data_IF_735084905733
#
_entry.id   IF_735084905733
#
_cell.length_a   1.000
_cell.length_b   1.000
_cell.length_c   1.000
_cell.angle_alpha   90.00
_cell.angle_beta   90.00
_cell.angle_gamma   90.00
#
_symmetry.space_group_name_H-M   'P 1'
#
loop_
_entity.id
_entity.type
_entity.pdbx_description
1 polymer ?
#
# COMPACT_ATOMS: atom_id res chain seq x y z
N UNK A 1 -11.17 -5.91 -1.88
CA UNK A 1 -10.20 -4.81 -1.37
C UNK A 1 -9.01 -5.03 -1.36
N UNK A 2 -8.23 -4.26 -2.62
CA UNK A 2 -6.77 -4.59 -2.74
C UNK A 2 -5.53 -3.75 -2.29
N UNK A 3 -5.10 -4.44 -1.06
CA UNK A 3 -4.33 -3.47 -0.24
C UNK A 3 -2.53 -3.40 -0.84
N UNK A 4 -2.53 -2.67 -1.08
CA UNK A 4 -0.93 -2.65 -1.79
C UNK A 4 -0.31 -2.40 -0.82
N UNK A 5 0.55 -3.09 0.06
CA UNK A 5 1.46 -2.89 1.04
C UNK A 5 3.01 -2.61 0.44
N UNK A 6 3.92 -1.85 0.99
CA UNK A 6 5.30 -1.79 0.69
C UNK A 6 5.97 -0.74 1.44
N UNK A 7 7.24 -0.61 1.34
CA UNK A 7 8.31 0.83 1.25
C UNK A 7 8.01 2.17 0.65
N UNK A 8 8.18 3.33 1.38
CA UNK A 8 7.98 4.46 0.99
C UNK A 8 8.66 4.37 -0.35
N UNK A 9 8.27 5.04 -1.66
CA UNK A 9 8.75 5.07 -3.02
C UNK A 9 8.85 3.43 -3.18
N UNK A 10 8.09 2.64 -3.01
CA UNK A 10 8.47 1.23 -4.00
C UNK A 10 7.49 1.26 -4.95
N UNK A 11 6.66 2.35 -5.11
CA UNK A 11 5.73 2.49 -6.53
C UNK A 11 4.16 2.24 -6.64
N UNK A 12 3.74 1.92 -5.03
CA UNK A 12 2.22 1.75 -4.85
C UNK A 12 1.23 2.50 -5.24
N UNK A 13 1.73 3.80 -5.32
CA UNK A 13 0.34 4.71 -5.64
C UNK A 13 0.59 4.64 -7.41
N UNK A 14 1.66 4.77 -7.89
CA UNK A 14 1.86 4.53 -9.60
C UNK A 14 1.19 3.39 -9.86
N UNK A 15 1.30 2.05 -9.30
CA UNK A 15 0.85 0.58 -9.53
C UNK A 15 -0.82 0.86 -9.42
N UNK A 16 -1.02 1.71 -8.53
CA UNK A 16 -2.77 1.88 -8.16
C UNK A 16 -2.91 2.28 -9.14
N UNK A 17 -2.60 3.57 -9.49
CA UNK A 17 -3.49 4.09 -10.58
C UNK A 17 -3.33 3.47 -11.96
N UNK A 18 -2.54 2.62 -12.21
CA UNK A 18 -2.51 2.27 -13.61
C UNK A 18 -3.27 0.74 -13.74
N UNK A 19 -3.63 -0.21 -12.33
CA UNK A 19 -4.45 -0.70 -12.42
C UNK A 19 -5.72 -0.52 -12.34
N UNK A 20 -5.91 1.02 -12.17
CA UNK A 20 -7.39 1.48 -11.71
C UNK A 20 -8.60 0.99 -12.33
N UNK A 21 -8.26 1.40 -13.84
CA UNK A 21 -9.26 1.06 -14.88
C UNK A 21 -9.12 -0.24 -15.06
N UNK A 22 -8.45 -1.25 -15.13
CA UNK A 22 -8.89 -2.42 -15.43
C UNK A 22 -9.57 -2.96 -14.05
N UNK A 23 -9.22 -2.65 -12.86
CA UNK A 23 -10.17 -3.07 -11.97
C UNK A 23 -11.52 -2.58 -12.16
N UNK A 24 -11.71 -1.63 -12.66
CA UNK A 24 -13.14 -0.73 -13.11
C UNK A 24 -13.45 -1.71 -14.05
N UNK A 25 -13.11 -2.14 -15.10
CA UNK A 25 -13.79 -2.79 -16.04
C UNK A 25 -13.72 -4.17 -15.77
N UNK A 26 -12.96 -5.19 -15.13
CA UNK A 26 -13.14 -6.02 -14.15
C UNK A 26 -14.16 -6.48 -13.03
N UNK A 27 -14.20 -5.26 -12.30
CA UNK A 27 -14.94 -5.53 -10.87
C UNK A 27 -15.74 -4.66 -10.95
N UNK A 28 -15.96 -3.58 -11.46
CA UNK A 28 -17.09 -2.31 -11.30
C UNK A 28 -16.59 -1.28 -10.45
N UNK A 29 -17.21 -0.35 -9.71
CA UNK A 29 -16.91 0.72 -8.75
C UNK A 29 -15.55 0.59 -8.34
N UNK A 30 -14.44 1.46 -8.08
CA UNK A 30 -13.39 1.43 -7.31
C UNK A 30 -12.56 2.90 -7.07
N UNK A 31 -12.40 3.01 -5.97
CA UNK A 31 -11.97 4.16 -5.60
C UNK A 31 -10.33 3.79 -5.09
N UNK A 32 -9.57 4.74 -5.65
CA UNK A 32 -7.95 4.45 -5.48
C UNK A 32 -7.41 5.56 -3.99
N UNK A 33 -7.20 4.86 -2.76
CA UNK A 33 -6.93 5.96 -1.59
C UNK A 33 -5.30 5.47 -1.43
N UNK A 34 -4.84 6.67 -0.93
CA UNK A 34 -3.50 6.32 -0.61
C UNK A 34 -2.88 6.84 0.94
N UNK A 35 -2.40 6.37 1.38
CA UNK A 35 -1.93 6.74 2.84
C UNK A 35 -1.27 8.19 2.70
N UNK A 36 -0.83 8.39 1.69
CA UNK A 36 -0.36 10.14 1.99
C UNK A 36 -1.50 11.22 1.48
N UNK A 37 -2.49 10.53 0.85
CA UNK A 37 -3.97 11.25 0.85
C UNK A 37 -4.48 11.20 1.69
N UNK A 38 -4.77 10.33 2.62
CA UNK A 38 -5.53 10.28 3.72
C UNK A 38 -4.98 10.87 4.92
N UNK A 39 -3.51 11.20 5.08
CA UNK A 39 -2.69 11.95 5.88
C UNK A 39 -3.17 13.55 5.26
N UNK A 40 -2.99 13.68 4.61
CA UNK A 40 -3.45 15.18 4.22
C UNK A 40 -4.71 15.85 3.89
N UNK A 41 -5.39 14.83 4.07
CA UNK A 41 -7.06 14.68 4.00
C UNK A 41 -7.37 15.14 5.48
N UNK A 42 -6.83 14.58 6.12
CA UNK A 42 -7.05 14.62 7.68
C UNK A 42 -5.97 15.46 8.78
N UNK A 43 -4.93 15.86 7.79
CA UNK A 43 -3.78 16.64 8.36
C UNK A 43 -3.40 15.71 9.56
N UNK A 44 -2.92 14.73 9.07
CA UNK A 44 -1.88 13.71 10.17
C UNK A 44 -0.82 13.89 10.07
N UNK A 45 0.41 14.53 10.68
CA UNK A 45 1.11 15.23 9.88
C UNK A 45 2.56 14.15 11.56
N UNK A 46 2.30 13.94 12.43
CA UNK A 46 2.98 13.29 13.17
C UNK A 46 3.06 11.42 12.42
N UNK A 47 4.20 11.40 13.12
CA UNK A 47 5.24 9.95 12.37
C UNK A 47 5.77 9.11 13.19
N UNK A 48 5.43 9.22 14.83
CA UNK A 48 5.89 8.22 15.40
C UNK A 48 5.37 6.97 15.54
N UNK A 49 5.41 6.04 15.86
CA UNK A 49 5.37 4.63 16.30
C UNK A 49 3.73 4.77 16.78
N UNK A 50 3.58 5.31 17.39
CA UNK A 50 2.25 5.23 18.05
C UNK A 50 1.22 6.28 17.39
N UNK A 51 1.37 6.68 17.02
CA UNK A 51 0.55 7.49 15.82
C UNK A 51 0.48 6.64 14.48
N UNK A 52 1.24 5.62 14.45
CA UNK A 52 1.19 5.03 12.62
C UNK A 52 0.46 4.02 13.21
N UNK A 53 0.47 3.69 14.50
CA UNK A 53 -0.24 2.70 15.43
C UNK A 53 -1.95 3.00 14.96
N UNK A 54 -1.82 3.86 15.99
CA UNK A 54 -3.49 4.85 15.48
C UNK A 54 -3.92 4.93 14.35
N UNK A 55 -3.21 5.74 13.30
CA UNK A 55 -3.88 5.82 11.86
C UNK A 55 -3.74 4.21 11.39
N UNK A 56 -3.31 3.11 11.57
CA UNK A 56 -3.62 2.27 10.98
C UNK A 56 -5.05 1.62 11.22
N UNK A 57 -5.15 1.70 11.82
CA UNK A 57 -6.67 1.38 13.06
C UNK A 57 -7.43 2.27 12.05
N UNK A 58 -7.47 3.10 12.43
CA UNK A 58 -8.60 4.27 11.53
C UNK A 58 -8.53 4.38 10.28
N UNK A 59 -7.41 3.90 9.55
CA UNK A 59 -7.24 3.53 7.95
C UNK A 59 -8.17 2.03 7.92
N UNK A 60 -7.75 0.92 8.23
CA UNK A 60 -8.66 0.01 8.07
C UNK A 60 -10.38 0.21 8.33
N UNK A 61 -10.70 1.07 9.40
CA UNK A 61 -12.05 0.97 9.61
C UNK A 61 -12.55 1.71 8.58
N UNK A 62 -11.83 2.82 7.86
CA UNK A 62 -12.11 4.02 6.85
C UNK A 62 -11.99 3.10 5.73
N UNK A 63 -11.30 2.01 5.42
CA UNK A 63 -11.23 0.76 4.03
C UNK A 63 -12.31 -0.14 4.12
N UNK A 64 -12.87 -0.33 4.85
CA UNK A 64 -13.81 -1.53 5.67
C UNK A 64 -15.23 -0.65 5.19
N UNK A 65 -15.57 0.13 5.56
CA UNK A 65 -16.82 1.46 5.53
C UNK A 65 -17.10 1.85 3.78
N UNK A 66 -16.19 1.60 3.00
CA UNK A 66 -15.62 2.04 1.95
C UNK A 66 -16.40 0.47 1.40
N UNK A 67 -15.80 -0.45 1.60
CA UNK A 67 -16.00 -1.64 1.01
C UNK A 67 -17.47 -1.90 0.99
N UNK A 68 -17.84 -2.10 2.30
CA UNK A 68 -19.44 -2.54 3.05
C UNK A 68 -20.32 -1.66 1.76
N UNK A 69 -19.55 -0.65 1.52
CA UNK A 69 -20.50 0.06 0.30
C UNK A 69 -20.93 -0.88 -1.16
N UNK A 70 -20.11 -1.61 -1.01
CA UNK A 70 -19.59 -2.61 -2.56
C UNK A 70 -19.01 -1.75 -3.39
N UNK A 71 -17.92 -1.12 -3.20
CA UNK A 71 -17.19 -0.35 -3.89
C UNK A 71 -15.77 -0.67 -3.71
N UNK A 72 -15.05 -0.91 -4.59
CA UNK A 72 -13.45 -1.46 -4.73
C UNK A 72 -12.70 -0.56 -4.34
N UNK A 73 -11.91 -1.12 -3.50
CA UNK A 73 -10.90 -0.47 -3.04
C UNK A 73 -9.44 -0.42 -3.34
N UNK A 74 -8.67 0.39 -4.05
CA UNK A 74 -7.15 -0.22 -4.39
C UNK A 74 -7.10 0.86 -2.93
N UNK A 75 -5.77 0.43 -1.95
CA UNK A 75 -5.57 1.03 -0.77
C UNK A 75 -4.08 0.76 -0.70
N UNK A 76 -3.38 2.09 -1.63
CA UNK A 76 -1.94 2.26 -1.54
C UNK A 76 -1.65 2.93 -0.29
N UNK A 77 -1.03 1.93 0.74
CA UNK A 77 -0.35 2.22 2.02
C UNK A 77 1.09 1.46 2.40
N UNK A 78 1.70 2.34 3.07
CA UNK A 78 3.27 2.00 3.19
C UNK A 78 2.62 0.58 4.72
N UNK A 79 1.57 0.78 5.16
CA UNK A 79 1.11 -0.86 6.14
C UNK A 79 1.84 -1.88 6.65
N UNK A 80 2.92 -0.88 7.23
CA UNK A 80 4.18 -2.71 7.43
C UNK A 80 3.65 -2.63 8.61
N UNK A 81 2.46 -3.27 9.56
CA UNK A 81 1.84 -3.57 10.45
C UNK A 81 1.08 -4.99 10.25
N UNK A 82 1.69 -5.90 11.23
CA UNK A 82 0.80 -7.41 11.04
C UNK A 82 -0.74 -6.84 11.87
N UNK A 83 -0.99 -6.67 13.06
CA UNK A 83 -2.29 -6.08 13.45
C UNK A 83 -2.86 -5.81 12.35
N UNK A 84 -2.90 -4.36 11.53
CA UNK A 84 -3.49 -4.18 10.65
C UNK A 84 -3.83 -4.80 9.58
N UNK A 85 -3.00 -5.89 8.74
CA UNK A 85 -3.06 -6.35 7.57
C UNK A 85 -4.05 -7.62 8.28
N UNK A 86 -3.72 -8.27 9.45
CA UNK A 86 -4.45 -9.45 10.13
C UNK A 86 -6.23 -8.50 10.45
N UNK A 87 -6.00 -7.63 11.26
CA UNK A 87 -7.57 -6.90 10.95
C UNK A 87 -8.07 -6.69 10.08
N UNK A 88 -7.81 -6.33 8.39
CA UNK A 88 -8.20 -6.41 7.30
C UNK A 88 -9.16 -7.65 6.91
N UNK A 89 -7.54 -8.75 7.13
CA UNK A 89 -8.09 -10.04 6.59
C UNK A 89 -8.97 -10.53 7.16
N UNK A 90 -9.44 -10.49 9.04
CA UNK A 90 -10.65 -10.59 9.49
C UNK A 90 -12.07 -10.23 8.94
N UNK A 91 -11.96 -8.30 8.78
CA UNK A 91 -12.90 -8.05 8.91
C UNK A 91 -13.17 -7.30 7.45
N UNK A 92 -12.55 -7.77 6.11
CA UNK A 92 -13.25 -7.13 4.91
C UNK A 92 -12.66 -8.14 4.30
N UNK A 93 -14.43 -7.98 3.40
CA UNK A 93 -14.65 -9.24 2.42
C UNK A 93 -13.81 -8.87 1.39
N UNK A 94 -13.11 -10.36 0.15
CA UNK A 94 -12.62 -10.26 -0.72
C UNK A 94 -11.70 -9.69 -0.62
N UNK A 95 -10.91 -9.53 0.62
CA UNK A 95 -9.53 -8.88 1.09
C UNK A 95 -8.37 -9.77 0.24
N UNK A 96 -7.56 -8.80 -1.05
CA UNK A 96 -5.90 -9.09 -0.95
C UNK A 96 -4.46 -8.33 -1.09
N UNK A 97 -4.11 -9.26 -0.13
CA UNK A 97 -3.19 -8.75 0.15
C UNK A 97 -1.94 -8.68 -0.88
N UNK A 98 -1.33 -7.51 -1.61
CA UNK A 98 -0.34 -6.96 -2.18
C UNK A 98 1.14 -6.47 -1.62
N UNK A 99 1.65 -7.38 -1.94
CA UNK A 99 2.94 -7.09 -1.76
C UNK A 99 4.01 -6.62 -2.57
N UNK A 100 3.85 -5.57 -2.82
CA UNK A 100 4.97 -4.48 -3.83
C UNK A 100 6.31 -4.00 -3.17
N UNK A 101 7.07 -5.56 -3.05
CA UNK A 101 8.92 -5.73 -2.83
C UNK A 101 9.44 -4.74 -3.13
N UNK A 102 10.34 -4.12 -2.80
CA UNK A 102 11.32 -2.85 -3.31
C UNK A 102 12.59 -3.07 -2.29
N UNK A 103 13.77 -3.07 -2.81
CA UNK A 103 15.06 -2.98 -2.01
C UNK A 103 15.41 -1.48 -1.36
N UNK A 104 15.06 -1.27 -0.09
CA UNK A 104 15.59 0.25 0.33
C UNK A 104 16.85 1.01 0.00
N UNK A 105 17.79 0.06 -0.51
CA UNK A 105 19.37 0.62 -0.88
C UNK A 105 18.46 1.22 -2.41
N UNK A 106 18.31 0.18 -3.25
CA UNK A 106 17.52 0.66 -4.74
C UNK A 106 16.71 2.16 -4.71
N UNK A 107 15.85 2.11 -3.70
CA UNK A 107 14.64 3.39 -3.30
C UNK A 107 15.62 4.55 -2.87
N UNK A 108 16.64 4.78 -2.28
CA UNK A 108 17.20 5.75 -1.66
C UNK A 108 18.10 6.15 -2.85
N UNK A 109 19.32 5.51 -3.22
CA UNK A 109 20.61 5.33 -4.45
C UNK A 109 19.56 6.22 -5.55
N UNK A 110 18.20 5.72 -6.37
CA UNK A 110 17.37 6.53 -6.81
C UNK A 110 16.27 7.80 -6.53
N UNK A 111 16.50 8.25 -5.50
CA UNK A 111 16.27 9.40 -4.95
C UNK A 111 14.19 9.16 -5.24
N UNK A 112 13.75 8.01 -4.92
CA UNK A 112 12.29 8.15 -5.35
C UNK A 112 11.64 8.71 -4.29
N UNK A 113 11.95 8.75 -3.08
CA UNK A 113 11.48 9.77 -1.89
C UNK A 113 12.48 10.89 -1.18
N UNK A 114 11.89 11.88 -1.21
CA UNK A 114 12.73 13.15 -0.55
C UNK A 114 12.90 12.23 1.26
N UNK A 115 12.09 11.60 1.61
CA UNK A 115 12.09 11.64 3.00
C UNK A 115 13.24 10.70 3.66
N UNK A 116 13.64 10.34 2.59
CA UNK A 116 15.27 8.95 2.73
C UNK A 116 16.24 9.97 3.13
N UNK A 117 16.44 11.28 2.20
CA UNK A 117 17.64 11.84 2.00
C UNK A 117 17.86 13.45 2.70
N UNK A 118 16.24 13.47 3.73
CA UNK A 118 16.41 14.69 4.26
C UNK A 118 17.05 14.41 5.67
N UNK A 119 17.68 14.90 6.69
CA UNK A 119 18.33 14.89 8.13
C UNK A 119 16.87 15.17 8.87
N UNK A 120 15.62 14.22 9.17
CA UNK A 120 14.62 14.45 10.09
C UNK A 120 14.88 13.34 10.82
N UNK A 121 14.75 14.23 12.48
CA UNK A 121 14.63 13.34 13.40
C UNK A 121 13.29 12.85 13.57
N UNK A 122 12.57 11.59 13.42
CA UNK A 122 11.46 10.68 13.60
C UNK A 122 11.39 9.67 12.81
N UNK A 123 10.70 9.26 13.35
CA UNK A 123 10.25 7.73 12.91
C UNK A 123 10.06 7.31 11.35
N UNK A 124 11.25 6.50 10.52
CA UNK A 124 11.41 6.74 9.25
C UNK A 124 11.21 4.92 8.80
N UNK A 125 9.86 3.77 8.32
CA UNK A 125 10.06 2.70 8.05
C UNK A 125 11.25 2.10 7.22
N UNK A 126 11.86 1.71 7.53
CA UNK A 126 13.09 0.88 6.96
C UNK A 126 14.47 1.62 7.18
N UNK A 127 14.21 2.66 8.47
CA UNK A 127 15.33 3.25 8.91
C UNK A 127 15.64 3.10 10.41
N UNK A 128 14.59 4.24 10.63
CA UNK A 128 14.21 3.87 12.23
C UNK A 128 13.72 3.22 12.78
N UNK A 129 12.35 2.85 12.22
CA UNK A 129 11.36 1.57 12.49
C UNK A 129 11.32 0.20 11.38
N UNK A 130 11.63 -0.88 12.17
CA UNK A 130 11.78 -2.42 11.70
C UNK A 130 10.40 -2.41 10.70
N UNK A 131 10.07 -2.84 9.55
CA UNK A 131 8.88 -2.93 9.20
C UNK A 131 8.85 -4.49 9.30
N UNK A 132 7.42 -4.43 9.87
CA UNK A 132 6.84 -5.47 9.60
C UNK A 132 6.18 -6.51 8.31
N UNK A 133 7.17 -6.83 7.70
CA UNK A 133 6.98 -7.90 6.41
C UNK A 133 5.94 -8.57 6.59
N UNK A 134 4.83 -8.49 5.34
CA UNK A 134 3.90 -9.65 5.08
C UNK A 134 4.33 -10.32 4.97
N UNK A 135 4.24 -11.91 6.23
CA UNK A 135 4.54 -13.29 5.94
C UNK A 135 3.97 -13.92 4.94
N UNK A 136 2.56 -13.91 4.69
CA UNK A 136 1.64 -14.63 4.18
C UNK A 136 1.31 -13.36 2.67
N UNK A 137 1.41 -12.68 1.97
CA UNK A 137 0.50 -11.83 1.22
C UNK A 137 -0.08 -12.88 -0.20
N UNK A 138 -1.40 -12.65 -0.30
CA UNK A 138 -1.73 -13.31 -1.52
C UNK A 138 -1.00 -13.13 -3.33
N UNK A 139 -0.61 -11.90 -2.81
CA UNK A 139 0.47 -11.68 -4.52
C UNK A 139 1.68 -10.91 -3.67
N UNK A 140 2.95 -10.79 -4.15
CA UNK A 140 4.03 -10.58 -4.44
C UNK A 140 4.44 -9.74 -6.00
N UNK A 141 4.66 -8.69 -5.75
CA UNK A 141 5.45 -7.96 -6.84
C UNK A 141 6.77 -7.58 -6.66
N UNK A 142 7.29 -7.85 -7.31
CA UNK A 142 9.06 -7.41 -7.17
C UNK A 142 9.27 -6.20 -7.80
N UNK A 143 9.07 -5.48 -7.52
CA UNK A 143 9.91 -4.15 -7.98
C UNK A 143 11.92 -4.11 -7.93
N UNK A 144 12.35 -3.88 -8.65
CA UNK A 144 13.89 -3.73 -8.56
C UNK A 144 13.80 -2.95 -9.63
N UNK A 145 13.15 -2.03 -9.67
CA UNK A 145 13.00 -0.55 -10.69
C UNK A 145 13.68 -0.74 -12.39
N UNK A 146 13.90 -2.29 -12.83
CA UNK A 146 14.36 -2.53 -14.10
C UNK A 146 13.53 -2.76 -14.80
N UNK A 147 12.13 -3.23 -14.50
CA UNK A 147 10.76 -3.23 -15.43
C UNK A 147 10.29 -1.59 -15.48
N UNK A 148 9.37 -1.58 -16.38
CA UNK A 148 8.61 -0.20 -16.31
C UNK A 148 7.17 -0.35 -15.37
N UNK A 149 6.83 0.65 -14.73
CA UNK A 149 5.60 0.43 -13.99
C UNK A 149 4.20 -0.14 -14.61
N UNK A 150 4.19 0.41 -15.80
CA UNK A 150 3.35 -0.87 -16.73
C UNK A 150 3.11 -2.00 -16.53
N UNK A 151 4.71 -2.39 -16.77
CA UNK A 151 4.92 -3.71 -16.94
C UNK A 151 4.19 -4.52 -15.50
N UNK A 152 5.18 -3.94 -14.47
CA UNK A 152 4.63 -4.37 -13.11
C UNK A 152 2.80 -4.62 -12.81
N UNK A 153 2.07 -3.19 -13.79
CA UNK A 153 0.74 -3.26 -13.47
C UNK A 153 0.02 -4.31 -14.06
N UNK A 154 0.32 -4.30 -15.34
CA UNK A 154 -0.09 -5.51 -16.17
C UNK A 154 0.24 -7.08 -15.42
N UNK A 155 1.52 -7.29 -14.78
CA UNK A 155 1.70 -8.38 -14.31
C UNK A 155 0.60 -8.55 -12.89
N UNK A 156 0.34 -7.49 -12.35
CA UNK A 156 -0.60 -7.39 -11.05
C UNK A 156 -1.74 -7.83 -11.19
N UNK A 157 -2.38 -7.10 -12.11
CA UNK A 157 -3.59 -7.59 -12.78
C UNK A 157 -4.15 -8.92 -13.55
N UNK A 158 -3.00 -9.40 -13.96
CA UNK A 158 -3.01 -10.72 -14.91
C UNK A 158 -2.88 -11.78 -13.25
N UNK A 159 -2.38 -11.80 -12.22
CA UNK A 159 -1.99 -12.24 -10.81
C UNK A 159 -3.48 -11.67 -10.19
N UNK A 160 -4.33 -10.94 -10.17
CA UNK A 160 -5.66 -10.82 -9.40
C UNK A 160 -6.74 -11.08 -10.13
N UNK A 161 -6.47 -11.62 -11.46
CA UNK A 161 -7.36 -12.43 -12.11
C UNK A 161 -7.52 -13.47 -12.11
N UNK A 162 -6.71 -14.16 -11.63
CA UNK A 162 -6.13 -15.98 -10.92
C UNK A 162 -6.73 -16.23 -9.69
N UNK A 163 -7.03 -15.41 -8.66
CA UNK A 163 -7.47 -15.22 -7.55
C UNK A 163 -9.12 -14.67 -7.12
N UNK A 164 -9.51 -13.85 -7.96
CA UNK A 164 -10.63 -13.41 -8.35
C UNK A 164 -11.66 -13.67 -9.20
#
# INVERSE_FOLDING_TARGET
>A
MFRISGLSGSGKTTIGKKIKKDIVKLYGPTLLVSGDNLRKIFKFDKYTYSERVLLSKKFCKFAKFITDQKINLIFAVVGMMHSARKWCRDNVDNYIEIYLKADLKKIIKLKKKKIYHKKRTGDIVGITIKPELPKQPDIVINNNFKKTSKDLANNLVKKISKIV
#
